data_IF_396638809412
#
_entry.id   IF_396638809412
#
_cell.length_a   1.000
_cell.length_b   1.000
_cell.length_c   1.000
_cell.angle_alpha   90.00
_cell.angle_beta   90.00
_cell.angle_gamma   90.00
#
_symmetry.space_group_name_H-M   'P 1'
#
loop_
_entity.id
_entity.type
_entity.pdbx_description
1 polymer ?
#
# COMPACT_ATOMS: atom_id res chain seq x y z
N UNK A 1 10.71 23.14 -10.96
CA UNK A 1 10.62 22.79 -10.05
C UNK A 1 10.27 21.81 -9.14
N UNK A 2 10.67 21.46 -7.78
CA UNK A 2 10.84 20.14 -7.35
C UNK A 2 9.41 19.85 -7.10
N UNK A 3 8.80 19.09 -7.55
CA UNK A 3 7.49 18.42 -6.92
C UNK A 3 7.68 17.29 -6.05
N UNK A 4 7.35 17.90 -4.46
CA UNK A 4 7.68 16.62 -3.99
C UNK A 4 5.98 15.63 -3.85
N UNK A 5 6.27 14.21 -3.63
CA UNK A 5 5.45 13.64 -3.64
C UNK A 5 5.34 13.10 -2.24
N UNK A 6 3.91 13.15 -1.58
CA UNK A 6 3.79 12.24 -0.31
C UNK A 6 3.15 10.85 -0.58
N UNK A 7 3.84 9.93 -0.43
CA UNK A 7 3.09 8.80 0.07
C UNK A 7 3.27 8.10 1.04
N UNK A 8 1.76 7.50 1.31
CA UNK A 8 1.64 6.73 2.08
C UNK A 8 1.60 5.22 1.75
N UNK A 9 1.87 4.77 2.94
CA UNK A 9 2.23 2.88 2.54
C UNK A 9 1.71 2.41 4.34
N UNK A 10 0.37 1.39 3.69
CA UNK A 10 -0.05 0.58 4.64
C UNK A 10 0.30 -0.93 4.80
N UNK A 11 0.42 -1.45 5.64
CA UNK A 11 0.94 -2.89 5.50
C UNK A 11 -0.31 -3.69 6.62
N UNK A 12 -0.82 -4.65 6.41
CA UNK A 12 -1.58 -5.72 7.00
C UNK A 12 -0.61 -6.74 6.54
N UNK A 13 0.08 -7.23 7.87
CA UNK A 13 0.36 -8.56 7.67
C UNK A 13 -0.16 -9.99 8.20
N UNK A 14 0.09 -11.20 7.40
CA UNK A 14 -0.70 -12.45 7.38
C UNK A 14 -0.84 -12.51 8.94
N UNK A 15 -2.19 -13.07 9.08
CA UNK A 15 -2.52 -13.27 10.67
C UNK A 15 -3.82 -14.27 10.00
N UNK A 16 -4.66 -15.17 11.39
CA UNK A 16 -5.36 -15.79 11.49
C UNK A 16 -6.97 -14.88 11.28
N UNK A 17 -7.01 -13.81 11.12
CA UNK A 17 -8.34 -13.40 11.48
C UNK A 17 -8.46 -13.02 10.09
N UNK A 18 -10.35 -13.15 10.28
CA UNK A 18 -10.67 -13.21 8.93
C UNK A 18 -11.04 -12.31 7.80
N UNK A 19 -10.63 -12.39 6.69
CA UNK A 19 -10.24 -11.36 5.33
C UNK A 19 -11.19 -10.30 5.79
N UNK A 20 -12.53 -10.54 6.18
CA UNK A 20 -13.85 -8.91 6.33
C UNK A 20 -12.51 -8.27 7.25
N UNK A 21 -12.63 -8.72 8.61
CA UNK A 21 -11.50 -8.18 9.61
C UNK A 21 -10.18 -6.97 9.10
N UNK A 22 -9.80 -7.81 8.18
CA UNK A 22 -7.99 -7.90 7.78
C UNK A 22 -8.36 -6.43 7.08
N UNK A 23 -9.11 -6.56 5.82
CA UNK A 23 -10.17 -5.14 5.13
C UNK A 23 -10.25 -3.85 5.90
N UNK A 24 -11.17 -4.37 7.18
CA UNK A 24 -11.86 -3.59 7.83
C UNK A 24 -10.36 -2.46 8.53
N UNK A 25 -9.64 -3.23 9.02
CA UNK A 25 -8.07 -2.77 9.73
C UNK A 25 -7.51 -1.88 8.45
N UNK A 26 -7.30 -2.13 7.50
CA UNK A 26 -6.81 -1.57 6.57
C UNK A 26 -7.22 -0.07 6.01
N UNK A 27 -8.29 -0.44 5.87
CA UNK A 27 -9.39 0.55 5.66
C UNK A 27 -9.14 1.78 6.63
N UNK A 28 -9.34 1.01 7.66
CA UNK A 28 -8.80 2.28 9.12
C UNK A 28 -7.80 2.81 8.90
N UNK A 29 -6.43 2.47 8.39
CA UNK A 29 -5.01 3.11 8.13
C UNK A 29 -4.98 4.12 7.22
N UNK A 30 -5.57 3.67 6.04
CA UNK A 30 -5.82 4.39 4.83
C UNK A 30 -6.01 5.69 5.10
N UNK A 31 -7.50 5.70 5.89
CA UNK A 31 -8.04 7.23 5.54
C UNK A 31 -7.50 8.34 6.79
N UNK A 32 -6.61 8.22 7.93
CA UNK A 32 -5.70 9.35 8.42
C UNK A 32 -4.62 9.56 7.20
N UNK A 33 -3.99 8.61 6.40
CA UNK A 33 -3.41 8.76 5.60
C UNK A 33 -3.87 9.87 4.67
N UNK A 34 -5.29 9.76 4.09
CA UNK A 34 -5.79 10.50 2.95
C UNK A 34 -6.25 11.90 3.92
N UNK A 35 -7.09 11.66 4.51
CA UNK A 35 -7.55 12.80 5.02
C UNK A 35 -6.86 13.39 6.11
N UNK A 36 -5.41 12.92 6.88
CA UNK A 36 -4.94 13.67 8.00
C UNK A 36 -3.48 14.41 7.39
N UNK A 37 -2.77 13.10 6.93
CA UNK A 37 -1.65 13.35 6.23
C UNK A 37 -1.55 13.97 4.78
N UNK A 38 -2.75 13.80 4.51
CA UNK A 38 -3.12 14.40 2.89
C UNK A 38 -2.24 13.45 1.87
N UNK A 39 -1.62 12.26 2.13
CA UNK A 39 -0.76 11.41 1.01
C UNK A 39 -1.72 11.71 -0.24
N UNK A 40 -0.69 11.94 -1.24
CA UNK A 40 -1.55 12.52 -2.78
C UNK A 40 -1.87 10.57 -2.84
N UNK A 41 -0.93 9.56 -2.77
CA UNK A 41 -0.49 8.25 -3.07
C UNK A 41 -0.31 6.86 -1.70
N UNK A 42 -1.67 6.47 -2.18
CA UNK A 42 -1.84 5.50 -0.86
C UNK A 42 -1.72 4.03 -0.96
N UNK A 43 -0.33 3.19 -1.00
CA UNK A 43 -0.80 1.84 -1.20
C UNK A 43 -0.59 0.93 -0.29
N UNK A 44 -1.29 -0.57 -0.61
CA UNK A 44 -1.79 -1.39 0.47
C UNK A 44 -0.43 -2.53 0.05
N UNK A 45 0.04 -3.21 1.25
CA UNK A 45 0.52 -4.69 1.12
C UNK A 45 -0.49 -5.51 1.99
N UNK A 46 -0.84 -6.43 1.59
CA UNK A 46 -1.76 -7.30 2.29
C UNK A 46 -2.09 -8.69 2.38
N UNK A 47 -1.95 -9.65 3.53
CA UNK A 47 -1.90 -10.43 3.77
C UNK A 47 -0.85 -11.42 3.32
N UNK A 48 0.25 -10.77 3.44
CA UNK A 48 1.79 -11.29 3.35
C UNK A 48 3.05 -11.13 4.58
N UNK A 49 3.77 -12.09 4.33
CA UNK A 49 4.47 -11.71 5.38
C UNK A 49 5.61 -10.80 5.88
N UNK A 50 5.94 -9.96 6.44
CA UNK A 50 6.36 -8.85 7.01
C UNK A 50 7.89 -9.37 6.46
N UNK A 51 8.41 -10.07 7.06
CA UNK A 51 9.80 -10.77 6.52
C UNK A 51 10.31 -11.27 4.90
N UNK A 52 9.15 -10.75 4.07
CA UNK A 52 9.00 -11.18 2.17
C UNK A 52 9.54 -9.69 1.82
N UNK A 53 10.66 -10.07 1.06
CA UNK A 53 11.42 -9.21 0.67
C UNK A 53 10.16 -8.11 -0.09
N UNK A 54 10.56 -6.72 -0.18
CA UNK A 54 9.61 -5.95 -0.76
C UNK A 54 9.21 -6.13 -2.14
N UNK A 55 10.40 -5.92 -3.05
CA UNK A 55 10.11 -6.85 -4.32
C UNK A 55 9.57 -8.13 -4.70
N UNK A 56 8.75 -8.90 -3.81
CA UNK A 56 8.18 -9.99 -3.84
C UNK A 56 6.81 -9.84 -3.24
N UNK A 57 6.63 -8.71 -2.62
CA UNK A 57 5.69 -8.65 -1.97
C UNK A 57 4.48 -8.37 -2.92
N UNK A 58 3.11 -9.45 -2.75
CA UNK A 58 1.88 -8.92 -3.62
C UNK A 58 2.33 -9.45 -5.32
N UNK A 59 3.53 -9.79 -5.46
CA UNK A 59 3.69 -10.36 -6.80
C UNK A 59 2.85 -11.29 -7.65
N UNK A 60 2.05 -12.00 -6.43
CA UNK A 60 1.13 -13.17 -7.19
C UNK A 60 0.16 -13.02 -6.33
N UNK A 61 -0.12 -12.44 -5.86
CA UNK A 61 -1.46 -11.52 -4.90
C UNK A 61 -2.31 -10.99 -6.10
N UNK A 62 -3.64 -12.07 -6.03
CA UNK A 62 -4.66 -11.12 -6.90
C UNK A 62 -4.89 -9.82 -6.25
N UNK A 63 -5.09 -8.47 -7.81
CA UNK A 63 -5.61 -7.59 -7.23
C UNK A 63 -6.83 -7.84 -6.25
N UNK A 64 -6.70 -6.53 -5.31
CA UNK A 64 -7.45 -5.93 -3.93
C UNK A 64 -7.58 -5.17 -4.29
N UNK A 65 -8.98 -4.31 -3.85
CA UNK A 65 -9.32 -3.33 -4.09
C UNK A 65 -9.76 -2.70 -2.29
N UNK A 66 -8.83 -1.50 -2.32
CA UNK A 66 -9.11 -0.50 -0.86
C UNK A 66 -9.64 0.75 -1.02
N UNK A 67 -10.36 1.34 -0.47
CA UNK A 67 -11.45 2.65 -0.43
C UNK A 67 -10.12 3.53 -0.67
N UNK A 68 -10.04 5.04 -1.67
CA UNK A 68 -8.70 5.54 -1.60
C UNK A 68 -7.37 5.05 -1.75
N UNK A 69 -7.18 4.06 -2.27
CA UNK A 69 -5.94 3.27 -2.25
C UNK A 69 -5.35 3.67 -3.36
N UNK A 70 -4.26 3.77 -4.03
CA UNK A 70 -3.73 3.98 -5.15
C UNK A 70 -2.96 2.58 -5.71
N UNK A 71 -2.96 1.59 -4.97
CA UNK A 71 -1.92 0.45 -5.46
C UNK A 71 -1.88 -0.73 -4.32
N UNK A 72 -0.93 -1.61 -4.71
CA UNK A 72 -0.18 -2.75 -3.51
C UNK A 72 1.26 -2.58 -3.79
N UNK A 73 1.93 -3.31 -3.37
CA UNK A 73 3.38 -3.14 -3.02
C UNK A 73 4.33 -2.93 -4.46
N UNK A 74 3.77 -3.53 -5.63
CA UNK A 74 4.28 -3.43 -6.46
C UNK A 74 3.83 -2.03 -7.65
N UNK A 75 2.69 -2.04 -6.91
CA UNK A 75 2.38 -0.46 -8.01
C UNK A 75 3.15 0.24 -7.02
N UNK A 76 3.52 0.73 -5.96
CA UNK A 76 4.18 1.39 -5.47
C UNK A 76 6.22 1.38 -5.84
N UNK A 77 6.24 0.18 -5.66
CA UNK A 77 7.45 -0.29 -6.51
C UNK A 77 7.46 0.53 -8.19
N UNK A 78 7.25 0.46 -8.73
CA UNK A 78 6.88 0.78 -9.99
C UNK A 78 6.48 2.25 -9.70
N UNK A 79 5.61 3.24 -9.04
CA UNK A 79 5.67 4.83 -8.52
C UNK A 79 6.76 5.29 -8.32
N UNK A 80 8.16 4.54 -7.22
CA UNK A 80 8.92 5.63 -7.09
C UNK A 80 10.00 5.19 -7.99
N UNK A 81 10.28 4.10 -8.73
CA UNK A 81 11.30 3.47 -9.40
C UNK A 81 11.11 4.09 -10.83
N UNK A 82 10.02 4.91 -11.26
CA UNK A 82 9.52 5.43 -12.72
C UNK A 82 10.16 6.66 -12.50
N UNK A 83 10.18 7.58 -10.96
CA UNK A 83 10.64 8.73 -11.14
C UNK A 83 12.08 8.48 -10.72
N UNK A 84 12.91 7.92 -11.25
CA UNK A 84 14.56 7.53 -11.11
C UNK A 84 14.74 7.43 -12.72
N UNK A 85 14.25 7.98 -13.67
CA UNK A 85 14.99 8.11 -15.07
C UNK A 85 14.75 9.59 -14.88
N UNK A 86 15.24 9.96 -14.64
CA UNK A 86 15.88 11.69 -15.22
C UNK A 86 17.50 11.61 -16.11
#
# INVERSE_FOLDING_TARGET
MVTTCTVGYVQKSHTNEPDTSKRKLVNLQIFPMKMKLLCENVFVFYNTSANDPIAERDATNPPRTFDNCSGNTQDLITEITKSALW
#
